data_IF_071028792421
#
_entry.id   IF_071028792421
#
_cell.length_a   1.000
_cell.length_b   1.000
_cell.length_c   1.000
_cell.angle_alpha   90.00
_cell.angle_beta   90.00
_cell.angle_gamma   90.00
#
_symmetry.space_group_name_H-M   'P 1'
#
loop_
_entity.id
_entity.type
_entity.pdbx_description
1 polymer ?
#
# COMPACT_ATOMS: atom_id res chain seq x y z
N UNK A 1 -12.83 1.04 -11.50
CA UNK A 1 -12.50 0.92 -10.33
C UNK A 1 -13.24 2.29 -9.70
N UNK A 2 -14.49 1.73 -9.20
CA UNK A 2 -15.19 3.01 -7.92
C UNK A 2 -14.62 3.69 -7.48
N UNK A 3 -14.46 4.81 -7.32
CA UNK A 3 -13.88 6.19 -6.17
C UNK A 3 -15.76 6.08 -5.33
N UNK A 4 -15.42 5.91 -4.92
CA UNK A 4 -16.79 5.95 -3.25
C UNK A 4 -16.79 7.72 -3.18
N UNK A 5 -17.43 8.16 -3.33
CA UNK A 5 -17.93 9.59 -3.39
C UNK A 5 -17.96 10.19 -2.01
N UNK A 6 -17.92 9.42 -0.97
CA UNK A 6 -18.13 9.63 0.38
C UNK A 6 -17.17 9.50 1.48
N UNK A 7 -15.89 9.82 1.13
CA UNK A 7 -14.18 10.22 1.59
C UNK A 7 -13.78 11.50 0.81
N UNK A 8 -14.17 12.48 1.77
CA UNK A 8 -13.67 13.85 1.37
C UNK A 8 -12.16 14.14 2.49
N UNK A 9 -11.53 14.67 2.51
CA UNK A 9 -10.51 15.40 3.42
C UNK A 9 -11.03 16.41 3.88
N UNK A 10 -11.53 16.70 5.22
CA UNK A 10 -11.96 17.70 5.94
C UNK A 10 -10.70 18.76 6.20
N UNK A 11 -10.48 19.89 5.60
CA UNK A 11 -9.57 20.74 6.25
C UNK A 11 -9.55 21.33 7.61
N UNK A 12 -10.82 21.64 8.18
CA UNK A 12 -10.67 21.96 9.28
C UNK A 12 -9.61 20.92 10.46
N UNK A 13 -9.74 20.01 10.21
CA UNK A 13 -8.62 18.78 10.81
C UNK A 13 -7.30 18.52 10.55
N UNK A 14 -7.09 19.21 9.64
CA UNK A 14 -5.32 19.59 9.33
C UNK A 14 -4.69 20.65 10.06
N UNK A 15 -3.60 20.27 10.72
CA UNK A 15 -2.68 20.91 11.83
C UNK A 15 -1.40 20.89 10.86
N UNK A 16 -0.83 22.45 10.32
CA UNK A 16 0.82 22.69 10.10
C UNK A 16 1.61 22.87 11.06
N UNK A 17 2.81 21.98 11.62
CA UNK A 17 4.06 22.94 11.95
C UNK A 17 5.20 22.89 11.43
N UNK A 18 5.70 24.22 11.21
CA UNK A 18 7.03 24.25 10.91
C UNK A 18 7.94 23.54 11.73
N UNK A 19 8.65 22.71 11.48
CA UNK A 19 9.82 22.12 12.00
C UNK A 19 11.58 22.29 11.19
N UNK A 20 12.96 22.04 12.05
CA UNK A 20 13.90 22.84 11.36
C UNK A 20 14.09 21.38 10.22
N UNK A 21 14.27 21.92 8.99
CA UNK A 21 14.78 21.17 7.48
C UNK A 21 16.01 20.41 8.25
N UNK A 22 16.45 18.88 7.93
CA UNK A 22 17.16 17.75 8.12
C UNK A 22 18.11 17.72 6.93
N UNK A 23 19.01 18.31 7.30
CA UNK A 23 20.24 18.31 6.02
C UNK A 23 21.60 18.73 6.69
N UNK A 24 22.52 18.30 5.29
CA UNK A 24 24.33 18.50 5.70
C UNK A 24 24.29 20.04 5.25
N UNK A 25 23.91 20.85 5.78
CA UNK A 25 23.62 22.18 5.19
C UNK A 25 24.08 23.65 6.17
N UNK A 26 24.94 23.87 6.10
CA UNK A 26 25.42 25.15 6.86
C UNK A 26 24.34 26.20 7.75
N UNK A 27 25.33 27.26 8.45
CA UNK A 27 24.48 28.06 9.60
C UNK A 27 22.62 28.34 9.16
N UNK A 28 22.46 28.46 8.25
CA UNK A 28 21.16 29.08 7.60
C UNK A 28 20.28 28.26 7.67
N UNK A 29 20.83 26.73 7.52
CA UNK A 29 19.40 25.84 7.73
C UNK A 29 19.09 25.47 8.67
N UNK A 30 20.08 26.06 9.97
CA UNK A 30 19.93 25.34 11.95
C UNK A 30 18.83 27.13 12.23
N UNK A 31 18.50 27.39 11.50
CA UNK A 31 17.85 29.29 11.62
C UNK A 31 16.56 29.13 11.60
N UNK A 32 16.04 28.55 10.10
CA UNK A 32 15.32 28.69 9.70
C UNK A 32 14.16 27.18 9.26
N UNK A 33 13.06 27.43 9.67
CA UNK A 33 11.84 26.52 10.06
C UNK A 33 11.17 26.23 8.77
N UNK A 34 12.07 25.98 7.39
CA UNK A 34 11.55 25.30 6.31
C UNK A 34 10.45 24.24 6.26
N UNK A 35 11.00 23.44 6.64
CA UNK A 35 10.34 21.80 6.67
C UNK A 35 8.64 22.37 7.31
N UNK A 36 7.76 21.26 6.98
CA UNK A 36 6.86 21.52 7.57
C UNK A 36 6.32 19.64 7.88
N UNK A 37 5.58 19.55 8.91
CA UNK A 37 4.81 18.57 9.73
C UNK A 37 3.67 18.59 9.31
N UNK A 38 3.01 18.04 8.69
CA UNK A 38 1.20 17.76 8.66
C UNK A 38 0.39 16.66 9.81
N UNK A 39 -0.12 16.96 10.49
CA UNK A 39 -0.92 16.54 11.58
C UNK A 39 -2.63 16.43 10.83
N UNK A 40 -2.68 14.97 10.87
CA UNK A 40 -4.36 15.14 9.96
C UNK A 40 -5.01 14.17 11.02
N UNK A 41 -5.85 14.83 11.75
CA UNK A 41 -6.96 14.11 12.98
C UNK A 41 -7.90 13.16 12.01
N UNK A 42 -7.67 11.93 12.22
CA UNK A 42 -9.02 10.64 11.70
C UNK A 42 -9.85 10.41 12.78
N UNK A 43 -11.05 10.96 12.64
CA UNK A 43 -12.45 9.90 13.65
C UNK A 43 -12.92 9.25 12.79
N UNK A 44 -12.67 8.28 13.62
CA UNK A 44 -13.81 6.99 13.08
C UNK A 44 -14.97 7.21 12.78
N UNK A 45 -15.74 8.47 12.94
CA UNK A 45 -17.07 8.87 13.03
C UNK A 45 -17.58 9.65 11.72
N UNK A 46 -16.09 10.08 11.37
CA UNK A 46 -16.07 10.37 9.86
C UNK A 46 -16.00 9.73 8.87
N UNK A 47 -15.59 8.82 8.68
CA UNK A 47 -15.44 7.66 7.54
C UNK A 47 -15.53 6.31 7.62
N UNK A 48 -16.21 5.51 6.73
CA UNK A 48 -16.42 4.28 6.61
C UNK A 48 -16.11 3.44 7.20
N UNK A 49 -15.69 2.27 7.94
CA UNK A 49 -15.09 1.25 8.64
C UNK A 49 -13.83 0.93 7.67
N UNK A 50 -14.56 0.50 6.59
CA UNK A 50 -13.86 -0.23 5.35
C UNK A 50 -12.73 1.04 5.19
N UNK A 51 -12.47 1.51 4.26
CA UNK A 51 -11.73 3.00 4.45
C UNK A 51 -10.52 3.24 5.45
N UNK A 52 -11.08 3.13 6.56
CA UNK A 52 -10.51 3.48 7.94
C UNK A 52 -9.27 2.12 8.43
N UNK A 53 -9.98 0.85 7.83
CA UNK A 53 -8.92 -0.26 7.86
C UNK A 53 -8.17 -0.57 6.59
N UNK A 54 -8.60 -0.41 5.23
CA UNK A 54 -7.66 0.46 4.37
C UNK A 54 -6.33 1.29 4.54
N UNK A 55 -6.77 2.08 5.34
CA UNK A 55 -5.82 3.17 5.65
C UNK A 55 -5.12 2.79 6.82
N UNK A 56 -5.60 2.31 7.52
CA UNK A 56 -4.60 1.32 8.54
C UNK A 56 -3.47 0.48 8.07
N UNK A 57 -4.19 -0.11 7.12
CA UNK A 57 -3.35 -1.40 6.85
C UNK A 57 -2.55 -1.05 5.40
N UNK A 58 -2.78 -0.36 4.45
CA UNK A 58 -1.62 0.54 3.78
C UNK A 58 -0.54 1.62 4.53
N UNK A 59 -1.22 2.55 5.25
CA UNK A 59 -0.40 3.35 5.97
C UNK A 59 -0.25 3.26 7.54
N UNK A 60 -0.37 2.39 8.10
CA UNK A 60 -0.43 2.32 9.54
C UNK A 60 0.79 2.48 9.85
N UNK A 61 1.91 2.76 9.29
CA UNK A 61 3.34 3.02 9.85
C UNK A 61 3.71 4.85 9.76
N UNK A 62 2.41 5.58 9.56
CA UNK A 62 2.25 6.86 9.44
C UNK A 62 0.76 6.94 10.33
N UNK A 63 0.64 6.48 10.79
CA UNK A 63 -0.56 7.10 11.67
C UNK A 63 -0.21 6.50 13.23
N UNK A 64 -0.64 7.45 13.92
CA UNK A 64 -0.19 7.11 15.50
C UNK A 64 -1.44 6.67 15.78
N UNK A 65 -0.78 5.80 17.60
CA UNK A 65 -1.63 5.07 18.40
C UNK A 65 -3.10 6.25 18.77
N UNK A 66 -3.06 7.61 18.50
CA UNK A 66 -4.02 8.70 18.66
C UNK A 66 -5.12 8.76 17.54
N UNK A 67 -4.77 7.73 16.05
CA UNK A 67 -5.54 8.23 14.92
C UNK A 67 -5.31 9.05 14.15
N UNK A 68 -3.79 9.73 14.28
CA UNK A 68 -3.21 10.79 13.73
C UNK A 68 -2.11 10.54 12.44
N UNK A 69 -2.45 11.11 11.46
CA UNK A 69 -1.68 10.73 10.17
C UNK A 69 -0.60 11.71 9.97
N UNK A 70 0.26 11.45 9.97
CA UNK A 70 1.49 12.17 10.06
C UNK A 70 2.22 12.38 8.95
N UNK A 71 2.48 13.14 8.27
CA UNK A 71 3.04 13.28 7.15
C UNK A 71 4.46 14.51 7.32
N UNK A 72 5.26 14.68 6.56
CA UNK A 72 6.60 15.12 6.46
C UNK A 72 7.33 15.52 5.14
N UNK A 73 7.43 16.83 4.58
CA UNK A 73 7.75 17.79 3.64
C UNK A 73 8.94 18.31 3.72
N UNK A 74 10.26 17.96 3.45
CA UNK A 74 11.13 19.11 3.58
C UNK A 74 11.85 19.55 2.27
N UNK A 75 11.18 19.10 1.20
CA UNK A 75 11.68 18.81 -0.09
C UNK A 75 12.24 20.54 -0.61
N UNK A 76 11.92 21.21 -0.57
CA UNK A 76 11.90 22.73 -1.19
C UNK A 76 12.97 23.44 0.13
N UNK A 77 13.38 24.70 -0.07
CA UNK A 77 13.62 25.71 0.48
C UNK A 77 12.27 26.48 1.31
N UNK A 78 11.39 26.30 0.39
CA UNK A 78 10.35 27.77 0.44
C UNK A 78 9.18 26.52 1.48
N UNK A 79 9.09 27.67 2.36
CA UNK A 79 7.98 26.84 3.61
C UNK A 79 6.82 26.59 3.23
N UNK A 80 6.12 27.25 1.54
CA UNK A 80 5.19 27.83 0.93
C UNK A 80 4.73 26.18 0.01
N UNK A 81 5.60 25.88 -0.29
CA UNK A 81 6.03 24.87 -1.24
C UNK A 81 5.96 23.32 -0.67
N UNK A 82 6.34 23.38 0.86
CA UNK A 82 6.32 21.81 1.78
C UNK A 82 5.23 22.00 2.59
N UNK A 83 3.95 23.30 2.62
CA UNK A 83 3.13 22.51 2.67
C UNK A 83 2.03 22.35 1.85
N UNK A 84 2.35 22.67 0.08
CA UNK A 84 1.47 22.39 -0.99
C UNK A 84 2.02 20.67 -0.90
N UNK A 85 3.33 20.84 -0.80
CA UNK A 85 3.55 18.73 -0.87
C UNK A 85 2.87 18.28 0.22
N UNK A 86 2.94 18.13 1.43
CA UNK A 86 1.94 17.76 2.97
C UNK A 86 0.76 17.35 2.10
N UNK A 87 0.14 18.63 1.39
CA UNK A 87 -1.64 18.55 1.02
C UNK A 87 -1.18 17.24 0.05
N UNK A 88 -0.75 17.78 -1.28
CA UNK A 88 -0.46 16.29 -2.28
C UNK A 88 0.12 15.12 -1.52
N UNK A 89 0.49 14.67 -0.59
CA UNK A 89 1.06 13.50 -0.41
C UNK A 89 -0.08 13.16 0.50
N UNK A 90 -1.21 13.66 1.62
CA UNK A 90 -2.26 13.51 2.12
C UNK A 90 -3.53 12.73 1.52
N UNK A 91 -3.75 14.05 -0.50
CA UNK A 91 -4.64 13.44 -1.05
C UNK A 91 -4.15 12.24 -1.62
N UNK A 92 -3.03 12.16 -1.89
CA UNK A 92 -2.67 10.47 -2.53
C UNK A 92 -2.96 9.27 -1.49
N UNK A 93 -2.55 9.71 -0.44
CA UNK A 93 -2.98 8.93 0.50
C UNK A 93 -4.67 8.32 0.51
N UNK A 94 -5.09 9.17 0.94
CA UNK A 94 -6.79 9.15 0.65
C UNK A 94 -7.41 8.17 -0.53
N UNK A 95 -6.59 8.79 -1.58
CA UNK A 95 -7.34 8.52 -3.20
C UNK A 95 -6.89 6.85 -3.05
N UNK A 96 -6.20 6.32 -2.58
CA UNK A 96 -4.96 5.27 -2.42
C UNK A 96 -5.85 3.84 -1.81
N UNK A 97 -6.04 4.65 -0.60
CA UNK A 97 -7.16 3.92 0.48
C UNK A 97 -9.16 4.09 0.24
N UNK A 98 -9.27 4.95 -0.94
CA UNK A 98 -10.40 5.00 -1.56
C UNK A 98 -10.60 3.63 -2.51
N UNK A 99 -9.85 3.44 -2.65
CA UNK A 99 -10.02 2.09 -4.14
C UNK A 99 -9.96 0.59 -3.21
N UNK A 100 -11.13 0.33 -2.93
CA UNK A 100 -12.27 -1.08 -2.47
C UNK A 100 -11.30 -2.17 -3.52
N UNK A 101 -10.46 -3.20 -2.72
CA UNK A 101 -9.75 -4.05 -3.19
C UNK A 101 -10.80 -4.99 -3.63
N UNK A 102 -10.79 -5.81 -5.00
CA UNK A 102 -11.41 -6.93 -5.37
C UNK A 102 -11.37 -7.84 -4.77
N UNK A 103 -12.37 -9.01 -4.35
CA UNK A 103 -12.52 -10.28 -3.85
C UNK A 103 -11.46 -10.62 -4.47
N UNK A 104 -10.64 -11.46 -4.19
CA UNK A 104 -9.49 -12.48 -4.81
C UNK A 104 -10.46 -13.91 -5.06
N UNK A 105 -11.25 -14.30 -6.01
CA UNK A 105 -11.76 -15.74 -6.45
C UNK A 105 -10.94 -16.39 -6.66
N UNK A 106 -11.07 -17.98 -6.19
CA UNK A 106 -9.95 -19.10 -6.87
C UNK A 106 -10.19 -19.10 -7.73
N UNK A 107 -8.76 -19.42 -8.43
CA UNK A 107 -9.11 -19.45 -9.76
C UNK A 107 -8.71 -20.91 -9.73
N UNK A 108 -10.19 -21.85 -10.77
CA UNK A 108 -9.93 -22.90 -11.34
C UNK A 108 -8.84 -23.33 -12.24
N UNK A 109 -8.02 -24.64 -11.92
CA UNK A 109 -7.04 -24.98 -12.72
C UNK A 109 -7.64 -25.23 -14.54
N UNK A 110 -7.32 -24.71 -15.18
CA UNK A 110 -7.78 -24.51 -16.55
C UNK A 110 -7.89 -26.35 -16.76
N UNK A 111 -8.43 -26.95 -17.64
CA UNK A 111 -8.70 -28.33 -18.31
C UNK A 111 -7.61 -28.47 -18.95
N UNK A 112 -6.41 -28.12 -19.86
CA UNK A 112 -5.53 -28.10 -20.32
C UNK A 112 -4.71 -28.53 -19.36
N UNK A 113 -4.17 -27.63 -18.49
CA UNK A 113 -3.11 -27.71 -17.67
C UNK A 113 -3.57 -29.12 -16.70
N UNK A 114 -4.66 -29.98 -16.13
CA UNK A 114 -5.19 -30.77 -15.86
C UNK A 114 -4.61 -32.15 -16.93
N UNK A 115 -4.49 -32.12 -17.91
CA UNK A 115 -4.52 -32.83 -19.17
C UNK A 115 -2.74 -32.88 -19.67
N UNK A 116 -2.44 -31.92 -19.37
CA UNK A 116 -0.95 -31.93 -19.92
C UNK A 116 -0.43 -32.68 -18.78
N UNK A 117 -0.75 -32.32 -16.90
CA UNK A 117 -0.11 -32.77 -16.29
C UNK A 117 -0.40 -34.33 -16.02
N UNK A 118 -1.48 -34.88 -16.33
CA UNK A 118 -1.70 -36.57 -16.47
C UNK A 118 -1.01 -37.06 -17.53
N UNK A 119 -1.08 -36.82 -18.97
CA UNK A 119 0.00 -36.92 -19.83
C UNK A 119 1.60 -37.32 -19.55
N UNK A 120 2.16 -36.12 -18.86
CA UNK A 120 3.06 -35.73 -18.40
C UNK A 120 3.74 -36.99 -16.96
N UNK A 121 2.47 -37.25 -16.82
CA UNK A 121 2.56 -38.61 -15.45
C UNK A 121 2.36 -39.81 -16.17
N UNK A 122 1.67 -39.99 -16.89
CA UNK A 122 1.56 -41.60 -18.39
C UNK A 122 3.02 -41.59 -18.65
N UNK A 123 3.15 -40.75 -18.97
CA UNK A 123 4.68 -40.79 -19.42
C UNK A 123 5.94 -41.14 -18.90
N UNK A 124 6.25 -40.44 -17.61
CA UNK A 124 6.70 -40.86 -17.31
C UNK A 124 6.63 -42.47 -16.25
N UNK A 125 5.65 -42.48 -16.19
CA UNK A 125 5.06 -43.99 -15.84
C UNK A 125 5.65 -45.24 -16.62
N UNK A 126 5.50 -44.78 -18.12
CA UNK A 126 5.77 -45.68 -19.11
C UNK A 126 7.85 -45.49 -19.24
N UNK A 127 8.25 -44.60 -18.89
CA UNK A 127 10.14 -44.78 -18.94
C UNK A 127 10.25 -45.60 -17.76
N UNK A 128 9.39 -45.24 -16.45
CA UNK A 128 10.08 -46.58 -15.27
C UNK A 128 9.35 -47.62 -15.34
N UNK A 129 8.54 -47.87 -16.06
CA UNK A 129 8.11 -49.55 -16.22
C UNK A 129 8.80 -49.99 -17.57
N UNK A 130 9.66 -49.81 -18.43
CA UNK A 130 10.52 -50.13 -18.74
C UNK A 130 11.95 -50.23 -18.63
N UNK A 131 12.27 -49.92 -17.08
CA UNK A 131 13.34 -49.49 -16.21
C UNK A 131 13.31 -50.83 -15.49
N UNK A 132 12.02 -51.25 -15.11
CA UNK A 132 11.99 -52.71 -14.36
C UNK A 132 12.43 -53.86 -14.98
N UNK A 133 13.36 -54.39 -14.33
CA UNK A 133 13.66 -56.31 -14.50
C UNK A 133 12.11 -57.07 -15.26
N UNK A 134 12.79 -57.44 -16.23
CA UNK A 134 11.35 -58.38 -17.39
C UNK A 134 11.27 -59.65 -16.24
N UNK A 135 9.79 -59.33 -16.04
CA UNK A 135 9.20 -60.94 -15.22
C UNK A 135 9.64 -61.71 -16.34
N UNK A 136 9.94 -62.93 -15.80
CA UNK A 136 10.56 -64.25 -16.43
C UNK A 136 9.47 -65.18 -16.09
N UNK A 137 8.05 -65.40 -17.42
CA UNK A 137 6.66 -66.32 -16.99
C UNK A 137 7.22 -67.15 -17.46
N UNK A 138 7.30 -67.90 -16.12
CA UNK A 138 7.62 -69.66 -16.53
C UNK A 138 6.09 -70.37 -17.06
#
# INVERSE_FOLDING_TARGET
MVANENVYINKAKIKYYPIKSSGSGGQKINKVSTAILLKYYIRDQDYPQWFIKNLKKKFGNRISKENILILRSSSSRYQKINKKSCLDKLNKIFQISSIIPKKREKTIIPFRSKCKRLKDKKYIRKKKNLRMIPKIED
#
